data_IF_561560752821
#
_entry.id   IF_561560752821
#
_cell.length_a   1.000
_cell.length_b   1.000
_cell.length_c   1.000
_cell.angle_alpha   90.00
_cell.angle_beta   90.00
_cell.angle_gamma   90.00
#
_symmetry.space_group_name_H-M   'P 1'
#
loop_
_entity.id
_entity.type
_entity.pdbx_description
1 polymer ?
#
# COMPACT_ATOMS: atom_id res chain seq x y z
N UNK A 1 -31.52 21.87 -11.31
CA UNK A 1 -30.11 21.23 -11.72
C UNK A 1 -29.47 20.92 -9.61
N UNK A 2 -28.98 19.43 -10.24
CA UNK A 2 -28.69 18.70 -9.17
C UNK A 2 -27.60 19.63 -8.23
N UNK A 3 -28.00 19.85 -7.07
CA UNK A 3 -26.88 20.37 -6.04
C UNK A 3 -25.91 19.18 -6.15
N UNK A 4 -24.53 19.43 -6.70
CA UNK A 4 -23.44 18.38 -6.04
C UNK A 4 -22.98 18.79 -4.65
N UNK A 5 -23.32 18.12 -3.65
CA UNK A 5 -23.25 18.77 -2.18
C UNK A 5 -21.56 17.87 -2.15
N UNK A 6 -21.49 18.46 -1.19
CA UNK A 6 -19.47 18.00 -0.64
C UNK A 6 -19.44 16.70 -0.68
N UNK A 7 -20.25 15.97 -0.20
CA UNK A 7 -20.12 14.65 0.26
C UNK A 7 -20.48 13.81 -0.72
N UNK A 8 -21.37 14.29 -2.27
CA UNK A 8 -20.94 13.69 -3.40
C UNK A 8 -19.91 13.68 -4.37
N UNK A 9 -19.47 14.94 -4.22
CA UNK A 9 -17.82 15.02 -4.42
C UNK A 9 -17.01 14.30 -3.88
N UNK A 10 -16.84 13.81 -2.81
CA UNK A 10 -15.98 12.85 -1.70
C UNK A 10 -16.14 11.51 -2.67
N UNK A 11 -17.32 10.93 -2.55
CA UNK A 11 -17.61 9.51 -2.86
C UNK A 11 -17.31 9.51 -4.44
N UNK A 12 -17.15 10.05 -5.53
CA UNK A 12 -16.81 10.25 -6.75
C UNK A 12 -15.17 10.42 -6.59
N UNK A 13 -14.61 11.21 -6.29
CA UNK A 13 -13.02 11.22 -5.88
C UNK A 13 -13.04 9.87 -5.55
N UNK A 14 -13.78 9.14 -4.43
CA UNK A 14 -13.21 7.42 -3.55
C UNK A 14 -13.46 6.39 -4.98
N UNK A 15 -14.54 6.51 -5.75
CA UNK A 15 -14.97 5.95 -6.74
C UNK A 15 -13.58 6.01 -7.50
N UNK A 16 -13.34 6.64 -8.60
CA UNK A 16 -12.61 7.30 -9.56
C UNK A 16 -10.75 6.76 -8.69
N UNK A 17 -10.48 6.84 -7.56
CA UNK A 17 -9.44 5.91 -7.26
C UNK A 17 -8.95 4.95 -6.87
N UNK A 18 -10.38 4.11 -6.69
CA UNK A 18 -10.52 2.23 -6.78
C UNK A 18 -10.41 2.36 -8.27
N UNK A 19 -11.29 2.42 -9.42
CA UNK A 19 -10.88 2.24 -10.40
C UNK A 19 -9.64 2.22 -11.07
N UNK A 20 -8.84 3.77 -10.55
CA UNK A 20 -7.39 3.57 -10.97
C UNK A 20 -6.93 2.81 -10.62
N UNK A 21 -6.70 2.47 -9.35
CA UNK A 21 -5.97 1.02 -8.72
C UNK A 21 -6.87 -0.07 -9.16
N UNK A 22 -7.79 -0.37 -9.58
CA UNK A 22 -8.20 -1.64 -9.92
C UNK A 22 -7.43 -2.07 -11.25
N UNK A 23 -7.71 -1.01 -12.32
CA UNK A 23 -7.21 -0.67 -13.74
C UNK A 23 -5.62 -1.18 -13.32
N UNK A 24 -4.82 -0.43 -13.15
CA UNK A 24 -3.48 -0.69 -12.68
C UNK A 24 -3.13 -2.09 -12.62
N UNK A 25 -3.99 -2.38 -11.17
CA UNK A 25 -3.25 -3.96 -10.80
C UNK A 25 -3.28 -5.07 -11.52
N UNK A 26 -4.81 -4.95 -12.59
CA UNK A 26 -4.97 -5.62 -13.56
C UNK A 26 -3.96 -5.82 -14.86
N UNK A 27 -3.43 -4.22 -14.89
CA UNK A 27 -3.02 -4.31 -16.13
C UNK A 27 -1.55 -4.90 -15.66
N UNK A 28 -0.95 -4.59 -14.30
CA UNK A 28 0.20 -5.40 -13.78
C UNK A 28 0.37 -7.29 -13.85
N UNK A 29 -0.88 -7.40 -13.87
CA UNK A 29 -1.35 -8.99 -14.01
C UNK A 29 -1.30 -9.76 -15.08
N UNK A 30 -2.19 -8.60 -16.04
CA UNK A 30 -1.62 -8.70 -17.83
C UNK A 30 -0.25 -8.81 -18.16
N UNK A 31 0.38 -8.09 -17.95
CA UNK A 31 1.57 -7.80 -18.03
C UNK A 31 2.83 -8.10 -17.77
N UNK A 32 2.64 -8.92 -16.22
CA UNK A 32 3.46 -9.79 -15.77
C UNK A 32 3.01 -11.03 -16.49
N UNK A 33 1.77 -11.80 -16.85
CA UNK A 33 1.60 -12.55 -17.43
C UNK A 33 2.00 -13.15 -18.82
N UNK A 34 2.01 -11.84 -19.73
CA UNK A 34 2.59 -12.03 -20.96
C UNK A 34 4.00 -11.41 -21.15
N UNK A 35 4.93 -11.54 -19.98
CA UNK A 35 6.37 -11.11 -19.90
C UNK A 35 6.69 -13.08 -19.99
N UNK A 36 6.14 -13.64 -18.91
CA UNK A 36 6.22 -14.76 -18.76
C UNK A 36 5.89 -15.87 -20.05
N UNK A 37 4.99 -15.38 -20.48
CA UNK A 37 4.46 -15.94 -21.76
C UNK A 37 5.73 -16.17 -23.63
N UNK A 38 5.80 -14.70 -23.65
CA UNK A 38 7.00 -14.67 -24.32
C UNK A 38 7.90 -14.95 -24.12
N UNK A 39 8.68 -15.31 -22.71
CA UNK A 39 10.04 -15.54 -22.37
C UNK A 39 10.01 -17.12 -22.69
N UNK A 40 8.97 -17.70 -21.85
CA UNK A 40 8.84 -19.09 -22.02
C UNK A 40 8.95 -19.61 -23.97
N UNK A 41 8.36 -19.40 -24.42
CA UNK A 41 7.86 -19.43 -25.95
C UNK A 41 9.51 -19.22 -26.74
N UNK A 42 10.30 -18.25 -26.22
CA UNK A 42 11.68 -17.42 -26.73
C UNK A 42 12.35 -18.77 -27.06
N UNK A 43 12.79 -19.93 -26.24
CA UNK A 43 13.35 -20.76 -26.37
C UNK A 43 12.30 -21.69 -27.06
N UNK A 44 13.63 -22.50 -28.31
CA UNK A 44 12.88 -23.91 -28.71
C UNK A 44 13.50 -24.93 -27.96
N UNK A 45 13.07 -26.26 -28.13
CA UNK A 45 13.53 -27.33 -27.64
C UNK A 45 14.78 -27.90 -28.14
N UNK A 46 15.70 -28.29 -27.53
CA UNK A 46 16.96 -28.62 -28.43
C UNK A 46 17.01 -30.53 -27.79
N UNK A 47 16.98 -30.86 -28.57
CA UNK A 47 17.49 -33.03 -28.47
C UNK A 47 18.52 -32.65 -28.50
N UNK A 48 19.05 -33.26 -26.81
CA UNK A 48 20.53 -33.99 -26.70
C UNK A 48 19.91 -35.43 -27.61
N UNK A 49 21.14 -35.49 -28.42
CA UNK A 49 21.17 -37.42 -29.27
C UNK A 49 21.61 -38.41 -28.09
N UNK A 50 22.06 -38.32 -27.44
CA UNK A 50 22.90 -39.38 -26.13
C UNK A 50 21.50 -39.60 -25.33
N UNK A 51 20.43 -38.92 -25.14
CA UNK A 51 19.62 -39.43 -24.20
C UNK A 51 17.59 -39.51 -25.19
N UNK A 52 17.81 -38.83 -25.81
CA UNK A 52 16.75 -38.11 -26.62
C UNK A 52 15.41 -37.41 -25.79
N UNK A 53 16.13 -36.55 -24.44
CA UNK A 53 15.65 -35.87 -23.73
C UNK A 53 15.55 -34.29 -24.38
N UNK A 54 14.70 -33.61 -24.45
CA UNK A 54 14.67 -31.74 -25.01
C UNK A 54 15.35 -31.27 -23.68
N UNK A 55 16.08 -30.52 -24.04
CA UNK A 55 16.53 -29.22 -23.35
C UNK A 55 16.63 -28.12 -23.68
N UNK A 56 16.14 -27.42 -22.67
CA UNK A 56 16.40 -25.69 -23.16
C UNK A 56 17.66 -24.72 -22.36
N UNK A 57 18.28 -24.21 -23.20
CA UNK A 57 19.48 -23.53 -22.71
C UNK A 57 18.75 -21.86 -22.32
N UNK A 58 18.60 -22.06 -20.60
CA UNK A 58 18.66 -20.58 -19.95
C UNK A 58 19.92 -19.72 -19.33
N UNK A 59 20.15 -19.02 -19.92
CA UNK A 59 20.80 -18.19 -19.16
C UNK A 59 20.34 -17.14 -17.87
N UNK A 60 20.92 -17.14 -16.96
CA UNK A 60 20.69 -16.06 -15.50
C UNK A 60 19.57 -15.69 -15.37
N UNK A 61 20.06 -14.45 -16.57
CA UNK A 61 19.00 -13.21 -16.24
C UNK A 61 17.04 -13.50 -17.14
N UNK A 62 17.44 -14.59 -17.59
CA UNK A 62 15.68 -15.18 -18.36
C UNK A 62 15.35 -15.72 -17.34
N UNK A 63 15.95 -17.00 -16.37
CA UNK A 63 15.18 -17.73 -15.23
C UNK A 63 14.49 -16.58 -14.10
N UNK A 64 15.77 -15.72 -14.15
CA UNK A 64 14.93 -14.38 -12.94
C UNK A 64 13.51 -13.67 -13.83
N UNK A 65 13.72 -13.74 -14.93
CA UNK A 65 12.50 -12.91 -15.34
C UNK A 65 11.65 -13.59 -15.57
N UNK A 66 11.46 -14.71 -15.71
CA UNK A 66 10.24 -15.88 -15.30
C UNK A 66 10.15 -15.95 -13.76
N UNK A 67 10.93 -16.41 -13.07
CA UNK A 67 10.81 -15.70 -11.22
C UNK A 67 9.86 -14.60 -10.90
N UNK A 68 10.30 -13.09 -11.51
CA UNK A 68 10.17 -12.31 -11.07
C UNK A 68 8.54 -12.02 -11.51
N UNK A 69 8.34 -13.25 -13.22
CA UNK A 69 7.43 -12.51 -13.93
C UNK A 69 5.76 -13.34 -12.90
N UNK A 70 6.34 -14.51 -12.15
CA UNK A 70 5.65 -15.68 -10.99
C UNK A 70 4.92 -14.69 -10.32
N UNK A 71 6.08 -13.89 -9.66
CA UNK A 71 6.01 -13.44 -8.23
C UNK A 71 5.32 -11.84 -8.46
N UNK A 72 5.20 -11.50 -9.54
CA UNK A 72 4.77 -10.17 -9.85
C UNK A 72 3.04 -10.28 -10.07
N UNK A 73 3.62 -11.51 -10.95
CA UNK A 73 1.68 -11.95 -11.59
C UNK A 73 0.71 -12.58 -10.43
N UNK A 74 1.52 -13.09 -9.19
CA UNK A 74 0.98 -14.03 -7.78
C UNK A 74 0.41 -12.60 -7.41
N UNK A 75 1.57 -11.64 -6.77
CA UNK A 75 1.24 -10.86 -6.43
C UNK A 75 -0.50 -9.83 -6.80
N UNK A 76 -0.14 -9.55 -7.96
CA UNK A 76 -1.36 -8.26 -8.21
C UNK A 76 -2.50 -8.84 -8.36
N UNK A 77 -2.57 -10.63 -8.53
CA UNK A 77 -3.69 -11.61 -8.86
C UNK A 77 -4.52 -11.61 -8.07
N UNK A 78 -3.55 -12.13 -6.84
CA UNK A 78 -3.56 -12.09 -5.16
C UNK A 78 -4.52 -10.46 -4.68
N UNK A 79 -3.60 -9.96 -4.84
CA UNK A 79 -4.51 -8.40 -4.33
C UNK A 79 -5.36 -8.02 -5.42
N UNK A 80 -6.26 -8.71 -6.79
CA UNK A 80 -6.94 -8.05 -7.35
C UNK A 80 -8.28 -8.88 -6.70
N UNK A 81 -7.80 -10.42 -5.96
CA UNK A 81 -9.26 -11.54 -5.76
C UNK A 81 -9.20 -10.82 -4.45
N UNK A 82 -7.99 -10.99 -3.54
CA UNK A 82 -8.58 -10.63 -2.37
C UNK A 82 -8.84 -9.14 -1.54
N UNK A 83 -7.99 -8.26 -2.08
CA UNK A 83 -8.47 -6.86 -2.07
C UNK A 83 -9.84 -6.16 -2.20
N UNK A 84 -9.47 -6.12 -3.40
CA UNK A 84 -10.60 -5.85 -4.53
C UNK A 84 -11.85 -6.80 -4.89
N UNK A 85 -11.87 -7.70 -4.78
CA UNK A 85 -13.00 -8.83 -5.37
C UNK A 85 -13.56 -9.11 -3.97
N UNK A 86 -12.96 -9.86 -2.94
CA UNK A 86 -13.55 -10.24 -1.93
C UNK A 86 -13.42 -9.34 -0.48
N UNK A 87 -12.82 -7.92 -0.70
CA UNK A 87 -12.77 -7.18 0.54
C UNK A 87 -12.11 -7.81 1.95
N UNK A 88 -11.46 -9.08 1.59
CA UNK A 88 -11.23 -9.79 2.74
C UNK A 88 -10.08 -9.23 3.29
N UNK A 89 -9.01 -9.12 2.47
CA UNK A 89 -8.12 -8.07 3.51
C UNK A 89 -7.77 -6.54 3.23
N UNK A 90 -8.02 -5.83 4.84
CA UNK A 90 -6.71 -4.30 4.14
C UNK A 90 -6.04 -4.26 3.95
N UNK A 91 -6.09 -3.39 2.93
CA UNK A 91 -5.11 -2.34 2.14
C UNK A 91 -3.71 -1.81 3.09
N UNK A 92 -2.96 -2.94 3.17
CA UNK A 92 -1.30 -2.04 3.81
C UNK A 92 -0.88 -1.46 2.53
N UNK A 93 -0.51 0.02 3.17
CA UNK A 93 -0.07 1.01 1.90
C UNK A 93 1.09 0.80 1.72
N UNK A 94 1.82 0.56 3.10
CA UNK A 94 3.05 0.77 3.13
C UNK A 94 3.89 -0.24 2.03
N UNK A 95 3.08 -1.85 2.50
CA UNK A 95 3.52 -2.72 1.89
C UNK A 95 3.34 -2.87 0.08
N UNK A 96 2.00 -2.04 0.07
CA UNK A 96 2.22 -1.88 -1.42
C UNK A 96 2.72 -0.90 -2.02
N UNK A 97 3.38 -0.43 -1.41
CA UNK A 97 4.65 0.88 -2.14
C UNK A 97 5.56 0.56 -1.75
N UNK A 98 6.05 -0.88 -1.26
CA UNK A 98 7.41 -1.42 -0.71
C UNK A 98 7.43 -2.12 -1.97
N UNK A 99 6.33 -3.21 -2.43
CA UNK A 99 6.25 -4.37 -3.15
C UNK A 99 6.30 -3.35 -4.50
N UNK A 100 5.67 -2.55 -5.23
CA UNK A 100 5.63 -2.04 -6.12
C UNK A 100 7.11 -1.04 -6.56
N UNK A 101 7.85 -0.42 -5.83
CA UNK A 101 9.07 0.05 -5.69
C UNK A 101 10.16 -1.25 -5.91
N UNK A 102 9.94 -2.35 -5.46
CA UNK A 102 10.88 -3.62 -5.22
C UNK A 102 10.56 -4.01 -7.15
N UNK A 103 9.32 -4.04 -7.08
CA UNK A 103 8.75 -4.78 -8.59
C UNK A 103 9.19 -4.05 -9.77
N UNK A 104 9.14 -2.49 -9.89
CA UNK A 104 9.83 -1.32 -11.00
C UNK A 104 11.42 -1.35 -10.59
N UNK A 105 11.63 -1.92 -9.69
CA UNK A 105 13.31 -1.80 -9.92
C UNK A 105 13.63 -3.76 -10.04
N UNK A 106 13.10 -4.26 -9.61
CA UNK A 106 14.27 -5.60 -10.44
C UNK A 106 13.61 -5.72 -12.21
N UNK A 107 12.13 -5.40 -12.26
CA UNK A 107 11.65 -5.64 -13.82
C UNK A 107 12.34 -4.96 -14.62
N UNK A 108 12.63 -3.84 -14.33
CA UNK A 108 13.38 -2.56 -15.41
C UNK A 108 15.46 -3.14 -15.15
N UNK A 109 15.69 -3.65 -14.26
CA UNK A 109 16.90 -4.07 -13.88
C UNK A 109 17.56 -5.40 -14.98
N UNK A 110 16.01 -6.08 -15.17
CA UNK A 110 16.09 -7.57 -16.14
C UNK A 110 15.64 -6.96 -17.33
N UNK A 111 14.69 -5.91 -18.00
CA UNK A 111 14.29 -5.24 -19.13
C UNK A 111 15.83 -5.07 -19.24
N UNK A 112 16.91 -4.53 -18.62
CA UNK A 112 18.15 -4.04 -18.90
C UNK A 112 19.01 -5.40 -19.25
N UNK A 113 19.09 -6.15 -18.64
CA UNK A 113 20.23 -7.85 -18.62
C UNK A 113 19.76 -8.24 -19.65
N UNK A 114 18.05 -8.46 -19.96
CA UNK A 114 17.54 -9.33 -21.30
C UNK A 114 17.85 -8.56 -22.72
N UNK A 115 17.32 -7.21 -22.40
CA UNK A 115 18.04 -6.10 -23.38
C UNK A 115 18.95 -6.30 -24.35
N UNK A 116 20.13 -7.19 -23.69
CA UNK A 116 21.56 -7.01 -24.17
C UNK A 116 21.84 -8.60 -25.37
N UNK A 117 20.55 -9.15 -24.64
CA UNK A 117 20.14 -10.28 -25.50
C UNK A 117 19.60 -10.34 -26.87
N UNK A 118 18.46 -9.20 -26.40
CA UNK A 118 17.53 -8.94 -27.80
C UNK A 118 18.17 -8.46 -29.02
N UNK A 119 19.49 -7.97 -29.09
CA UNK A 119 20.13 -7.83 -30.09
C UNK A 119 20.62 -9.05 -31.02
N UNK A 120 19.92 -10.38 -30.72
CA UNK A 120 20.61 -11.65 -31.32
C UNK A 120 22.26 -12.18 -31.35
N UNK A 121 22.19 -10.74 -30.70
CA UNK A 121 24.38 -11.51 -30.93
C UNK A 121 24.46 -12.43 -29.66
N UNK A 122 23.68 -13.34 -29.44
CA UNK A 122 23.62 -14.41 -28.36
C UNK A 122 24.30 -15.69 -29.47
N UNK A 123 25.42 -16.57 -28.38
CA UNK A 123 25.83 -17.84 -29.47
C UNK A 123 24.80 -18.63 -29.93
N UNK A 124 24.90 -19.03 -31.07
CA UNK A 124 24.26 -19.68 -32.39
C UNK A 124 23.64 -20.94 -31.63
N UNK A 125 24.42 -21.41 -30.82
CA UNK A 125 24.00 -22.82 -29.83
C UNK A 125 22.83 -22.87 -29.20
N UNK A 126 22.15 -21.58 -28.68
CA UNK A 126 20.96 -20.92 -27.79
C UNK A 126 19.79 -20.87 -28.24
N UNK A 127 19.85 -21.11 -29.97
CA UNK A 127 18.36 -20.94 -30.68
C UNK A 127 17.32 -20.18 -30.10
N UNK A 128 17.56 -19.15 -29.69
CA UNK A 128 16.65 -18.09 -29.60
C UNK A 128 16.04 -17.28 -30.17
N UNK A 129 14.59 -17.27 -30.01
CA UNK A 129 13.60 -16.72 -31.15
C UNK A 129 13.50 -14.94 -30.63
N UNK A 130 14.81 -14.42 -31.24
CA UNK A 130 14.64 -12.98 -30.95
C UNK A 130 13.50 -12.04 -31.09
N UNK A 131 12.41 -12.62 -32.04
CA UNK A 131 11.28 -11.69 -31.78
C UNK A 131 10.16 -11.82 -30.28
N UNK A 132 10.22 -13.12 -29.84
CA UNK A 132 9.49 -13.15 -28.64
C UNK A 132 10.88 -12.60 -27.64
N UNK A 133 12.27 -12.59 -27.40
CA UNK A 133 13.27 -12.21 -26.96
C UNK A 133 12.35 -10.21 -26.59
N UNK A 134 12.52 -10.05 -27.95
CA UNK A 134 12.21 -8.24 -27.80
C UNK A 134 10.50 -8.02 -27.34
N UNK A 135 9.86 -8.85 -27.49
CA UNK A 135 8.77 -8.90 -27.08
C UNK A 135 8.26 -8.96 -25.43
N UNK A 136 9.38 -9.91 -25.08
CA UNK A 136 9.70 -9.59 -23.38
C UNK A 136 10.31 -8.95 -22.72
N UNK A 137 11.47 -8.52 -23.51
CA UNK A 137 12.17 -7.18 -23.28
C UNK A 137 10.89 -5.27 -23.05
N UNK A 138 9.85 -5.56 -24.37
CA UNK A 138 8.94 -4.28 -24.34
C UNK A 138 7.91 -4.70 -23.00
N UNK A 139 7.60 -6.09 -22.71
CA UNK A 139 6.75 -6.43 -21.98
C UNK A 139 7.20 -6.09 -20.32
N UNK A 140 8.54 -6.16 -20.51
CA UNK A 140 8.94 -6.04 -19.07
C UNK A 140 9.35 -4.55 -19.04
N UNK A 141 9.39 -3.91 -19.95
CA UNK A 141 9.55 -2.34 -19.48
C UNK A 141 8.25 -1.52 -19.05
N UNK A 142 7.22 -2.08 -20.24
CA UNK A 142 6.08 -2.19 -20.09
C UNK A 142 5.41 -2.18 -18.15
N UNK A 143 5.66 -3.73 -17.74
CA UNK A 143 5.14 -4.01 -16.66
C UNK A 143 6.05 -2.63 -15.51
N UNK A 144 7.31 -2.45 -16.00
CA UNK A 144 8.34 -1.38 -15.04
C UNK A 144 7.38 -0.51 -14.92
N UNK A 145 6.81 0.28 -15.90
CA UNK A 145 6.16 2.14 -15.77
C UNK A 145 4.85 1.56 -15.51
N UNK A 146 4.06 0.59 -15.26
CA UNK A 146 3.02 0.52 -14.94
C UNK A 146 3.11 0.10 -13.24
N UNK A 147 4.77 -0.84 -12.38
CA UNK A 147 4.30 -0.53 -11.19
C UNK A 147 4.95 0.81 -10.67
N UNK A 148 5.65 1.58 -11.68
CA UNK A 148 6.10 2.96 -11.16
C UNK A 148 4.78 3.87 -11.33
N UNK A 149 3.73 3.57 -12.15
CA UNK A 149 2.88 4.80 -12.33
C UNK A 149 1.87 4.13 -11.07
N UNK A 150 1.49 2.98 -10.44
CA UNK A 150 1.30 2.65 -9.53
C UNK A 150 1.81 2.91 -7.82
N UNK A 151 2.92 3.10 -7.84
CA UNK A 151 3.67 3.69 -7.10
C UNK A 151 3.60 5.13 -6.71
N UNK A 152 3.84 5.89 -7.92
CA UNK A 152 4.17 7.49 -7.77
C UNK A 152 1.96 7.80 -7.41
N UNK A 153 1.12 7.25 -7.73
CA UNK A 153 -0.07 7.35 -7.34
C UNK A 153 -0.25 6.99 -6.43
N UNK A 154 0.00 5.90 -5.56
CA UNK A 154 -0.37 5.41 -3.74
C UNK A 154 0.53 6.54 -3.08
N UNK A 155 1.87 7.42 -3.75
CA UNK A 155 2.38 8.47 -3.44
C UNK A 155 1.79 9.61 -3.09
N UNK A 156 0.71 9.90 -4.44
CA UNK A 156 -0.07 11.22 -4.55
C UNK A 156 -1.21 11.00 -3.70
N UNK A 157 -2.37 9.80 -3.81
CA UNK A 157 -3.48 9.91 -3.05
C UNK A 157 -4.00 9.20 -1.95
N UNK A 158 -2.63 8.99 -1.47
CA UNK A 158 -2.96 7.82 -0.13
C UNK A 158 -1.67 8.06 1.02
N UNK A 159 -2.23 8.39 2.15
CA UNK A 159 -2.02 8.73 3.30
C UNK A 159 -1.40 7.61 4.06
N UNK A 160 -0.26 7.38 4.33
CA UNK A 160 0.09 6.49 5.19
C UNK A 160 -0.29 6.57 6.61
N UNK A 161 -1.09 5.31 7.37
CA UNK A 161 -1.70 5.55 8.81
C UNK A 161 -0.50 5.75 9.78
N UNK A 162 -0.82 6.37 10.74
CA UNK A 162 -0.12 6.61 11.65
C UNK A 162 -0.32 5.81 12.26
N UNK A 163 0.43 4.66 12.94
CA UNK A 163 0.36 4.04 13.92
C UNK A 163 -0.35 4.54 15.62
N UNK A 164 0.19 5.59 15.58
CA UNK A 164 -0.18 6.49 16.68
C UNK A 164 -1.22 7.07 16.75
N UNK A 165 -2.61 6.87 15.81
CA UNK A 165 -4.01 7.26 15.14
C UNK A 165 -5.00 6.82 15.92
N UNK A 166 -5.15 5.22 15.70
CA UNK A 166 -5.45 4.27 16.61
C UNK A 166 -5.68 4.33 17.53
N UNK A 167 -4.43 4.77 18.31
CA UNK A 167 -3.82 3.95 20.08
C UNK A 167 -3.76 5.43 20.75
N UNK A 168 -5.31 6.72 20.07
CA UNK A 168 -4.80 7.45 21.06
C UNK A 168 -5.86 7.62 22.49
N UNK A 169 -5.12 6.42 23.40
CA UNK A 169 -5.54 6.47 24.93
C UNK A 169 -5.29 7.00 25.67
N UNK A 170 -4.50 8.81 25.35
CA UNK A 170 -4.32 9.65 26.01
C UNK A 170 -5.12 11.06 25.96
N UNK A 171 -5.98 11.28 26.43
CA UNK A 171 -6.43 12.48 26.38
C UNK A 171 -4.94 13.24 25.92
N UNK A 172 -4.64 14.06 24.71
CA UNK A 172 -3.88 15.19 24.36
C UNK A 172 -4.24 16.43 25.15
N UNK A 173 -4.27 16.54 26.19
CA UNK A 173 -3.87 17.73 27.29
C UNK A 173 -3.31 18.27 26.30
N UNK A 174 -3.80 19.81 25.28
CA UNK A 174 -3.19 21.04 25.32
C UNK A 174 -2.15 21.13 26.17
N UNK A 175 -1.22 20.45 26.55
CA UNK A 175 0.08 21.29 27.33
C UNK A 175 0.53 22.13 26.33
N UNK A 176 -0.07 23.40 26.19
CA UNK A 176 1.23 24.51 25.29
C UNK A 176 -0.70 25.36 25.64
N UNK A 177 0.37 26.69 26.29
CA UNK A 177 -0.99 27.89 26.31
C UNK A 177 -1.57 28.04 25.00
N UNK A 178 -2.67 27.63 24.86
CA UNK A 178 -3.43 28.23 23.55
C UNK A 178 -4.03 29.66 23.78
N UNK A 179 -3.86 30.80 23.21
CA UNK A 179 -3.88 31.78 23.62
C UNK A 179 -5.37 31.81 23.74
N UNK A 180 -5.90 32.50 24.50
CA UNK A 180 -7.50 32.62 25.45
C UNK A 180 -7.96 33.67 24.02
N UNK A 181 -8.77 32.64 23.10
CA UNK A 181 -10.33 33.76 22.67
C UNK A 181 -10.91 34.49 23.21
N UNK A 182 -11.29 35.81 23.45
CA UNK A 182 -11.32 36.80 24.00
C UNK A 182 -13.03 36.36 25.02
N UNK A 183 -12.70 36.64 26.18
CA UNK A 183 -13.89 37.04 26.89
C UNK A 183 -13.86 38.53 28.18
N UNK A 184 -14.18 39.47 27.44
CA UNK A 184 -14.51 40.59 28.27
C UNK A 184 -14.55 40.95 29.45
N UNK A 185 -13.88 42.11 30.58
CA UNK A 185 -13.41 42.11 31.16
C UNK A 185 -13.56 42.24 32.86
N UNK A 186 -13.23 41.04 33.60
CA UNK A 186 -13.31 42.12 35.11
C UNK A 186 -12.06 42.02 35.45
N UNK A 187 -11.80 43.01 36.76
CA UNK A 187 -11.25 44.22 37.15
C UNK A 187 -10.69 43.14 38.57
N UNK A 188 -9.44 43.44 38.60
CA UNK A 188 -7.90 43.76 39.88
C UNK A 188 -9.15 42.36 41.01
N UNK A 189 -7.78 41.90 41.24
CA UNK A 189 -6.92 41.63 42.49
C UNK A 189 -5.36 40.79 42.60
N UNK A 190 -5.41 41.03 43.10
CA UNK A 190 -3.47 40.83 43.41
C UNK A 190 -3.43 40.16 44.39
N UNK A 191 -3.43 38.68 43.99
CA UNK A 191 -2.91 37.49 45.19
C UNK A 191 -2.21 36.37 44.31
N UNK A 192 -1.11 35.99 45.21
CA UNK A 192 0.02 35.16 44.80
C UNK A 192 -0.93 33.72 45.46
N UNK A 193 -0.85 33.13 44.58
CA UNK A 193 -1.46 31.47 45.49
C UNK A 193 -0.85 30.63 44.26
N UNK A 194 -0.53 29.34 45.14
CA UNK A 194 0.13 28.41 44.74
C UNK A 194 -0.36 27.79 43.39
N UNK A 195 0.85 26.83 42.66
CA UNK A 195 0.25 26.21 41.17
C UNK A 195 -0.74 25.08 41.52
N UNK A 196 -2.37 25.63 41.56
CA UNK A 196 -3.08 24.73 41.11
C UNK A 196 -3.36 23.86 40.51
N UNK A 197 -3.35 22.34 40.71
CA UNK A 197 -3.44 21.23 40.13
C UNK A 197 -4.92 21.03 39.44
N UNK A 198 -5.54 21.97 38.33
CA UNK A 198 -6.33 21.62 38.09
C UNK A 198 -6.99 20.89 37.07
N UNK A 199 -7.14 19.31 37.73
CA UNK A 199 -6.65 18.02 37.34
C UNK A 199 -8.34 17.47 37.39
N UNK A 200 -8.73 18.09 38.38
CA UNK A 200 -10.13 17.87 39.07
C UNK A 200 -11.60 18.25 37.96
N UNK A 201 -10.95 19.70 37.06
CA UNK A 201 -11.79 19.79 36.17
C UNK A 201 -12.05 19.69 34.68
N UNK A 202 -10.94 18.68 34.61
CA UNK A 202 -10.82 17.96 33.14
C UNK A 202 -12.44 17.27 32.62
N UNK A 203 -12.94 18.24 31.67
CA UNK A 203 -14.50 17.43 31.39
C UNK A 203 -13.87 17.24 29.84
N UNK A 204 -13.92 15.54 29.58
CA UNK A 204 -13.29 14.79 28.59
C UNK A 204 -13.90 15.03 27.52
N UNK A 205 -13.44 15.97 26.62
CA UNK A 205 -14.10 16.38 25.19
C UNK A 205 -13.93 15.19 23.94
N UNK A 206 -14.42 14.10 24.56
CA UNK A 206 -14.54 12.96 23.58
C UNK A 206 -16.40 12.63 23.51
N UNK A 207 -16.74 12.23 21.80
CA UNK A 207 -17.83 11.84 21.97
C UNK A 207 -18.28 9.93 22.33
N UNK A 208 -17.81 10.19 23.89
CA UNK A 208 -17.87 9.07 24.63
C UNK A 208 -19.83 8.44 24.38
N UNK A 209 -19.96 7.96 23.32
CA UNK A 209 -21.33 7.51 23.67
C UNK A 209 -21.56 6.86 25.42
N UNK A 210 -22.72 7.73 25.85
CA UNK A 210 -23.12 7.21 26.58
C UNK A 210 -23.78 6.03 26.70
N UNK A 211 -23.11 5.08 26.98
CA UNK A 211 -24.00 3.79 27.71
C UNK A 211 -24.35 3.94 29.13
N UNK A 212 -25.15 4.91 28.90
CA UNK A 212 -26.21 4.80 30.52
C UNK A 212 -26.83 3.79 30.32
N UNK A 213 -26.48 2.66 30.91
CA UNK A 213 -27.21 1.59 31.57
C UNK A 213 -28.27 2.49 32.70
N UNK A 214 -29.27 2.49 32.54
CA UNK A 214 -30.41 3.09 33.41
C UNK A 214 -30.87 2.12 34.20
N UNK A 215 -30.47 1.02 35.00
CA UNK A 215 -30.37 0.42 35.89
C UNK A 215 -29.21 -0.04 37.22
N UNK A 216 -28.50 1.01 37.69
CA UNK A 216 -28.49 0.67 39.09
C UNK A 216 -27.40 2.11 39.26
N UNK A 217 -29.14 2.72 39.92
CA UNK A 217 -29.04 3.42 41.33
C UNK A 217 -28.46 2.68 42.78
N UNK A 218 -27.57 2.41 42.68
CA UNK A 218 -26.89 2.27 44.32
C UNK A 218 -25.63 3.15 44.09
N UNK A 219 -25.10 3.77 44.59
CA UNK A 219 -24.19 4.69 45.65
C UNK A 219 -23.30 3.45 46.35
N UNK A 220 -21.91 3.32 45.55
CA UNK A 220 -21.38 2.83 46.45
C UNK A 220 -20.21 3.61 47.37
N UNK A 221 -19.89 4.59 48.21
CA UNK A 221 -18.85 5.12 48.50
C UNK A 221 -17.57 4.58 48.85
N UNK A 222 -17.01 5.17 48.31
CA UNK A 222 -15.24 5.24 47.69
C UNK A 222 -14.49 5.42 48.97
N UNK A 223 -14.12 4.37 50.10
CA UNK A 223 -13.23 5.26 51.43
C UNK A 223 -11.79 5.33 49.98
N UNK A 224 -11.31 6.59 51.04
CA UNK A 224 -9.83 7.45 50.65
C UNK A 224 -8.95 6.50 51.36
N UNK A 225 -8.93 5.05 50.77
CA UNK A 225 -7.86 4.50 51.30
C UNK A 225 -7.18 4.24 49.87
N UNK A 226 -5.60 4.59 49.47
CA UNK A 226 -4.82 4.57 48.32
C UNK A 226 -4.16 3.38 48.79
N UNK A 227 -4.88 1.97 48.08
CA UNK A 227 -4.17 0.80 47.94
C UNK A 227 -4.42 0.02 46.53
N UNK A 228 -3.13 -0.38 46.02
CA UNK A 228 -2.84 -1.33 44.97
C UNK A 228 -3.14 -2.53 45.15
N UNK A 229 -4.11 -2.98 44.24
CA UNK A 229 -4.29 -4.42 43.71
C UNK A 229 -4.95 -4.14 42.19
#
# INVERSE_FOLDING_TARGET
MPVNTRASRRVNKIASASLIITCLRSIQSLATLMTMIFMLISFSDILLKDDGKSYRFAQLPHFFTVMVGILGFAYSLLYCILVLGLDYWSQDVLLERIADCVFTILIAALGFLVGKNASCDAPPALNLNCSNVRGTVACLYLSAAVYLAAFVFSMLTEELPNPDSAENLVPRGHYGPSPASPAVPSAFDVSQEPLNDNTTELKPRGKFGSIQDKSRLHSIPRDNSGGLV
#
